data_IF_161007241962
#
_entry.id   IF_161007241962
#
_cell.length_a   1.000
_cell.length_b   1.000
_cell.length_c   1.000
_cell.angle_alpha   90.00
_cell.angle_beta   90.00
_cell.angle_gamma   90.00
#
_symmetry.space_group_name_H-M   'P 1'
#
loop_
_entity.id
_entity.type
_entity.pdbx_description
1 polymer ?
#
# COMPACT_ATOMS: atom_id res chain seq x y z
N UNK A 1 16.90 -3.90 4.37
CA UNK A 1 17.52 -3.40 5.59
C UNK A 1 16.08 -3.17 6.49
N UNK A 2 15.42 -4.71 7.32
CA UNK A 2 14.26 -4.50 7.66
C UNK A 2 14.43 -3.69 8.86
N UNK A 3 13.76 -2.58 8.86
CA UNK A 3 13.35 -1.87 9.69
C UNK A 3 11.85 -2.29 10.90
N UNK A 4 12.38 -2.38 12.23
CA UNK A 4 11.25 -2.76 12.74
C UNK A 4 10.65 -1.52 13.16
N UNK A 5 9.48 -1.09 13.39
CA UNK A 5 8.64 0.35 13.93
C UNK A 5 8.79 0.38 15.54
N UNK A 6 9.85 1.52 15.97
CA UNK A 6 9.77 1.21 17.29
C UNK A 6 8.42 1.46 17.82
N UNK A 7 8.33 0.77 19.08
CA UNK A 7 7.22 0.58 19.69
C UNK A 7 5.86 2.20 20.03
N UNK A 8 5.25 2.34 19.29
CA UNK A 8 4.43 3.61 19.27
C UNK A 8 4.65 4.61 18.10
N UNK A 9 5.57 4.85 17.22
CA UNK A 9 5.98 5.80 16.32
C UNK A 9 5.36 4.30 14.82
N UNK A 10 4.57 5.10 14.12
CA UNK A 10 3.95 4.72 13.09
C UNK A 10 5.08 4.77 11.75
N UNK A 11 4.94 3.56 11.36
CA UNK A 11 6.14 3.40 10.15
C UNK A 11 5.39 3.66 8.78
N UNK A 12 5.83 4.81 8.41
CA UNK A 12 5.53 5.06 6.76
C UNK A 12 6.45 4.74 5.57
N UNK A 13 5.79 4.13 4.49
CA UNK A 13 6.72 3.57 2.99
C UNK A 13 6.46 4.74 2.27
N UNK A 14 7.50 4.49 1.41
CA UNK A 14 7.64 5.73 0.27
C UNK A 14 7.93 4.45 -0.48
N UNK A 15 7.14 5.33 -1.80
CA UNK A 15 7.93 4.69 -3.30
C UNK A 15 8.58 5.65 -4.01
N UNK A 16 9.42 5.62 -4.83
CA UNK A 16 9.77 6.44 -6.19
C UNK A 16 9.28 7.34 -7.58
N UNK A 17 8.23 6.46 -6.63
CA UNK A 17 6.79 6.15 -8.21
C UNK A 17 6.39 5.11 -8.50
N UNK A 18 4.95 4.71 -9.04
CA UNK A 18 4.45 3.84 -9.35
C UNK A 18 3.46 3.04 -8.24
N UNK A 19 2.95 2.75 -7.73
CA UNK A 19 1.45 1.86 -6.80
C UNK A 19 2.78 1.10 -5.71
N UNK A 20 1.99 1.07 -4.44
CA UNK A 20 2.70 0.67 -3.49
C UNK A 20 0.99 -0.35 -3.49
N UNK A 21 2.03 -1.64 -3.44
CA UNK A 21 0.97 -3.17 -3.58
C UNK A 21 1.40 -3.74 -2.03
N UNK A 22 0.06 -3.98 -1.54
CA UNK A 22 0.11 -5.26 -0.39
C UNK A 22 -0.32 -6.66 -0.37
N UNK A 23 0.65 -7.54 -0.47
CA UNK A 23 0.21 -8.67 -1.36
C UNK A 23 -0.31 -9.87 0.51
N UNK A 24 -1.11 -10.47 0.10
CA UNK A 24 -1.23 -11.40 1.66
C UNK A 24 -0.09 -12.12 1.78
N UNK A 25 0.81 -12.67 2.42
CA UNK A 25 1.66 -13.56 2.50
C UNK A 25 1.17 -14.93 2.04
N UNK A 26 -0.60 -15.65 2.30
CA UNK A 26 -0.54 -16.59 1.56
C UNK A 26 -0.59 -17.01 0.43
N UNK A 27 -0.39 -15.93 -0.82
CA UNK A 27 -0.16 -15.95 -2.08
C UNK A 27 1.64 -15.31 -2.75
N UNK A 28 1.96 -14.99 -1.77
CA UNK A 28 3.20 -14.34 -2.00
C UNK A 28 4.11 -15.36 -3.04
N UNK A 29 4.08 -16.38 -2.84
CA UNK A 29 4.66 -17.45 -3.67
C UNK A 29 4.20 -17.29 -5.10
N UNK A 30 3.09 -16.51 -5.70
CA UNK A 30 2.82 -16.66 -6.42
C UNK A 30 3.00 -14.85 -7.19
N UNK A 31 3.46 -14.19 -6.77
CA UNK A 31 4.38 -12.99 -6.51
C UNK A 31 5.71 -12.33 -7.84
N UNK A 32 5.35 -12.34 -8.58
CA UNK A 32 6.66 -12.87 -9.98
C UNK A 32 7.46 -11.39 -9.83
N UNK A 33 6.90 -10.24 -9.09
CA UNK A 33 7.62 -8.85 -8.75
C UNK A 33 7.49 -7.83 -10.14
N UNK A 34 8.65 -6.90 -10.17
CA UNK A 34 8.63 -6.56 -11.53
C UNK A 34 9.44 -6.65 -12.68
N UNK A 35 9.95 -7.91 -12.65
CA UNK A 35 11.09 -8.77 -13.73
C UNK A 35 9.81 -9.95 -14.24
N UNK A 36 9.40 -9.50 -15.10
CA UNK A 36 8.41 -10.41 -16.11
C UNK A 36 8.86 -10.65 -17.23
N UNK A 37 8.84 -11.93 -17.36
CA UNK A 37 10.07 -11.98 -18.83
C UNK A 37 9.06 -12.46 -20.10
N UNK A 38 7.66 -12.68 -19.74
CA UNK A 38 6.72 -13.54 -21.12
C UNK A 38 5.20 -12.58 -21.03
N UNK A 39 4.78 -11.93 -20.31
CA UNK A 39 3.84 -10.85 -20.08
C UNK A 39 3.71 -9.72 -19.40
N UNK A 40 3.11 -8.68 -19.06
CA UNK A 40 3.44 -7.61 -18.44
C UNK A 40 3.82 -8.30 -17.33
N UNK A 41 4.90 -7.70 -16.24
CA UNK A 41 4.98 -8.05 -14.85
C UNK A 41 3.67 -8.13 -13.88
N UNK A 42 4.19 -8.99 -12.54
CA UNK A 42 2.71 -8.04 -11.72
C UNK A 42 2.78 -6.97 -11.39
N UNK A 43 4.31 -6.46 -11.52
CA UNK A 43 4.41 -4.54 -11.17
C UNK A 43 3.48 -3.61 -12.34
N UNK A 44 3.77 -4.16 -13.51
CA UNK A 44 2.99 -3.70 -14.63
C UNK A 44 1.78 -3.42 -14.39
N UNK A 45 1.16 -4.78 -14.44
CA UNK A 45 -0.35 -5.16 -14.16
C UNK A 45 -0.77 -4.43 -12.78
N UNK A 46 -0.29 -4.20 -11.90
CA UNK A 46 -0.60 -3.31 -10.45
C UNK A 46 -0.58 -1.69 -11.09
N UNK A 47 0.07 -1.56 -11.78
CA UNK A 47 0.41 -0.05 -12.82
C UNK A 47 -0.70 -0.10 -13.38
N UNK A 48 -1.38 -0.28 -13.92
CA UNK A 48 -2.52 0.08 -15.37
C UNK A 48 -3.40 0.20 -14.24
N UNK A 49 -3.28 -0.25 -12.72
CA UNK A 49 -5.31 0.10 -11.96
C UNK A 49 -4.82 1.41 -11.80
N UNK A 50 -6.17 1.63 -12.08
CA UNK A 50 -6.83 3.14 -12.29
C UNK A 50 -7.40 3.43 -10.89
N UNK A 51 -6.86 4.81 -10.26
CA UNK A 51 -7.34 5.73 -9.06
C UNK A 51 -6.88 5.16 -7.84
N UNK A 52 -7.19 5.89 -6.61
CA UNK A 52 -6.49 5.38 -5.43
C UNK A 52 -5.97 4.01 -4.90
N UNK A 53 -7.41 3.43 -4.92
CA UNK A 53 -7.27 1.91 -4.74
C UNK A 53 -8.07 1.13 -5.44
N UNK A 54 -7.03 0.04 -5.64
CA UNK A 54 -7.79 -0.89 -6.48
C UNK A 54 -7.44 -2.78 -6.03
N UNK A 55 -8.19 -3.34 -6.27
CA UNK A 55 -7.48 -4.90 -6.46
C UNK A 55 -6.96 -5.69 -8.00
N UNK A 56 -5.94 -6.37 -7.32
CA UNK A 56 -5.44 -7.52 -8.05
C UNK A 56 -5.12 -8.85 -7.84
N UNK A 57 -5.97 -9.47 -9.09
CA UNK A 57 -5.34 -10.69 -8.49
C UNK A 57 -4.56 -11.34 -8.54
N UNK A 58 -3.93 -12.43 -7.47
CA UNK A 58 -2.77 -12.92 -7.60
C UNK A 58 -3.06 -14.39 -6.56
N UNK A 59 -2.58 -15.46 -7.76
CA UNK A 59 -2.67 -16.48 -7.16
C UNK A 59 -4.53 -16.94 -7.26
N UNK A 60 -4.41 -17.10 -5.85
CA UNK A 60 -6.69 -17.90 -5.68
C UNK A 60 -7.11 -16.37 -4.65
N UNK A 61 -5.83 -15.56 -4.66
CA UNK A 61 -6.48 -14.20 -3.63
C UNK A 61 -6.50 -12.92 -4.11
N UNK A 62 -6.63 -11.49 -3.43
CA UNK A 62 -5.99 -10.03 -4.62
C UNK A 62 -4.70 -9.53 -3.60
N UNK A 63 -4.35 -8.74 -4.21
CA UNK A 63 -3.52 -7.72 -3.41
C UNK A 63 -4.33 -6.51 -3.75
N UNK A 64 -3.85 -5.73 -2.46
CA UNK A 64 -4.63 -4.52 -2.15
C UNK A 64 -3.40 -3.45 -3.00
N UNK A 65 -3.97 -2.79 -4.42
CA UNK A 65 -3.09 -1.35 -5.18
C UNK A 65 -3.45 -0.33 -4.65
N UNK A 66 -2.20 0.61 -4.15
CA UNK A 66 -2.37 1.75 -3.14
C UNK A 66 -1.84 2.65 -4.40
N UNK A 67 -2.75 3.33 -5.70
CA UNK A 67 -2.49 4.21 -6.72
C UNK A 67 -1.93 5.38 -6.88
N UNK A 68 -2.51 5.94 -7.99
CA UNK A 68 -2.58 7.61 -8.38
C UNK A 68 -1.38 8.16 -7.84
N UNK A 69 -1.19 8.45 -6.76
CA UNK A 69 0.15 9.47 -6.46
C UNK A 69 1.42 8.55 -5.43
N UNK A 70 1.90 8.93 -5.44
CA UNK A 70 3.00 8.45 -4.54
C UNK A 70 3.48 9.18 -3.55
N UNK A 71 2.32 9.00 -2.48
CA UNK A 71 1.58 8.96 -1.21
C UNK A 71 2.40 8.30 0.19
N UNK A 72 3.17 8.69 0.48
CA UNK A 72 3.45 8.15 1.70
C UNK A 72 2.41 7.33 2.80
N UNK A 73 2.87 5.73 2.71
CA UNK A 73 1.55 4.85 3.38
C UNK A 73 2.15 4.27 4.48
N UNK A 74 1.32 4.54 5.59
CA UNK A 74 1.06 3.62 6.81
C UNK A 74 0.14 2.54 6.97
N UNK A 75 0.51 1.53 7.65
CA UNK A 75 -0.52 0.50 8.10
C UNK A 75 -0.78 0.80 9.64
N UNK A 76 -1.76 0.98 9.76
CA UNK A 76 -2.35 1.41 11.31
C UNK A 76 -2.76 -0.26 11.95
N UNK A 77 -2.00 -0.87 12.71
CA UNK A 77 -2.77 -2.27 13.12
C UNK A 77 -3.93 -1.74 14.52
N UNK A 78 -3.62 -1.04 14.85
CA UNK A 78 -4.85 -0.66 15.78
C UNK A 78 -6.49 -0.68 14.95
N UNK A 79 -6.85 -0.43 13.77
CA UNK A 79 -7.24 -0.14 12.84
C UNK A 79 -7.39 -1.20 11.93
N UNK A 80 -6.41 -1.97 11.70
CA UNK A 80 -6.54 -2.75 10.47
C UNK A 80 -6.37 -1.92 9.02
N UNK A 81 -6.29 -0.58 9.29
CA UNK A 81 -6.34 0.33 8.08
C UNK A 81 -5.14 0.41 7.51
N UNK A 82 -4.95 0.90 6.05
CA UNK A 82 -3.92 1.33 5.13
C UNK A 82 -3.93 2.94 5.32
N UNK A 83 -3.36 4.07 5.63
CA UNK A 83 -3.64 5.48 5.19
C UNK A 83 -2.48 5.82 4.88
N UNK A 84 -3.19 6.44 3.96
CA UNK A 84 -2.01 7.55 2.95
C UNK A 84 -2.24 8.56 3.64
N UNK A 85 -1.39 9.35 3.30
CA UNK A 85 -0.42 10.67 3.69
C UNK A 85 -0.93 11.43 1.88
N UNK A 86 -2.11 12.16 2.02
CA UNK A 86 -2.15 12.75 0.63
C UNK A 86 -1.89 14.27 0.51
N UNK A 87 -2.67 14.58 1.64
CA UNK A 87 -2.62 16.14 1.95
C UNK A 87 -2.67 16.62 3.40
N UNK A 88 -1.51 17.50 4.26
CA UNK A 88 -1.38 17.65 5.57
C UNK A 88 0.07 18.65 5.66
N UNK A 89 0.42 19.33 6.12
CA UNK A 89 1.84 19.13 6.73
C UNK A 89 2.65 18.96 7.79
N UNK A 90 1.71 17.87 8.94
CA UNK A 90 2.63 16.82 9.63
C UNK A 90 1.91 15.24 9.74
N UNK A 91 2.21 14.59 10.34
CA UNK A 91 1.93 13.12 10.63
C UNK A 91 0.77 13.49 11.43
N UNK A 92 0.53 14.19 12.54
CA UNK A 92 -0.11 14.39 13.61
C UNK A 92 -1.82 14.79 12.88
N UNK A 93 -1.16 15.84 11.82
CA UNK A 93 -2.39 16.29 11.16
C UNK A 93 -3.16 15.13 10.74
N UNK A 94 -2.49 14.06 9.73
CA UNK A 94 -2.79 13.03 9.19
C UNK A 94 -3.87 11.97 10.35
N UNK A 95 -2.90 11.41 11.01
CA UNK A 95 -3.35 10.57 12.24
C UNK A 95 -4.51 11.31 12.92
N UNK A 96 -4.53 12.37 13.60
CA UNK A 96 -5.88 13.15 13.62
C UNK A 96 -7.15 13.13 12.94
N UNK A 97 -6.98 12.67 11.73
CA UNK A 97 -8.32 12.64 10.71
C UNK A 97 -8.54 11.19 10.62
N UNK A 98 -8.18 10.02 10.87
CA UNK A 98 -8.26 8.58 11.15
C UNK A 98 -9.36 7.82 11.66
N UNK A 99 -9.64 9.07 12.84
CA UNK A 99 -11.14 8.19 13.69
C UNK A 99 -11.96 8.65 12.58
N UNK A 100 -11.90 9.76 12.39
CA UNK A 100 -13.45 10.21 11.38
C UNK A 100 -13.27 9.78 10.45
N UNK A 101 -12.28 9.46 9.03
CA UNK A 101 -12.20 8.56 8.33
C UNK A 101 -13.25 7.48 8.11
N UNK A 102 -12.43 6.81 9.20
CA UNK A 102 -13.37 5.57 9.76
C UNK A 102 -14.70 5.37 10.12
N UNK A 103 -15.57 6.47 10.72
CA UNK A 103 -16.75 6.15 10.66
C UNK A 103 -17.66 6.63 9.76
N UNK A 104 -17.08 6.73 8.45
CA UNK A 104 -17.48 7.29 7.31
C UNK A 104 -18.52 6.19 6.71
#
# INVERSE_FOLDING_TARGET
MVRYAEPGRVEWVESGGGPLIAVPETVLPFWTGADGEETDSDYDRACEVDGHVGLLPVGDSTALVLGDEPAATAYLPDHGTFVRWCAADTEDEVLAGVPAALAA
#
